data_IF_180968598633
#
_entry.id   IF_180968598633
#
_cell.length_a   1.000
_cell.length_b   1.000
_cell.length_c   1.000
_cell.angle_alpha   90.00
_cell.angle_beta   90.00
_cell.angle_gamma   90.00
#
_symmetry.space_group_name_H-M   'P 1'
#
loop_
_entity.id
_entity.type
_entity.pdbx_description
1 polymer ?
#
# COMPACT_ATOMS: atom_id res chain seq x y z
N UNK A 1 24.19 2.01 -12.65
CA UNK A 1 23.75 1.21 -11.66
C UNK A 1 23.36 2.23 -10.64
N UNK A 2 22.57 3.34 -11.07
CA UNK A 2 22.06 4.62 -10.08
C UNK A 2 20.65 5.41 -10.02
N UNK A 3 20.05 4.65 -9.65
CA UNK A 3 19.10 6.15 -9.13
C UNK A 3 17.72 5.80 -8.09
N UNK A 4 17.29 4.78 -7.69
CA UNK A 4 16.27 4.21 -7.02
C UNK A 4 16.19 4.61 -5.69
N UNK A 5 17.22 4.95 -5.13
CA UNK A 5 17.45 6.01 -3.56
C UNK A 5 17.29 7.06 -4.05
N UNK A 6 17.81 7.94 -5.24
CA UNK A 6 16.93 9.23 -5.04
C UNK A 6 15.67 9.61 -5.54
N UNK A 7 15.07 8.79 -6.39
CA UNK A 7 13.46 9.14 -6.48
C UNK A 7 12.51 8.81 -5.22
N UNK A 8 12.99 7.73 -4.19
CA UNK A 8 12.49 7.66 -3.08
C UNK A 8 13.12 9.21 -2.01
N UNK A 9 14.29 9.49 -2.27
CA UNK A 9 14.62 10.88 -1.36
C UNK A 9 13.47 12.10 -2.04
N UNK A 10 13.32 12.36 -3.37
CA UNK A 10 12.71 13.09 -3.85
C UNK A 10 10.98 13.23 -3.34
N UNK A 11 10.58 12.32 -3.39
CA UNK A 11 9.29 12.10 -3.14
C UNK A 11 9.13 12.70 -1.62
N UNK A 12 10.07 12.36 -0.93
CA UNK A 12 10.34 12.21 0.82
C UNK A 12 10.57 14.06 0.76
N UNK A 13 11.46 14.72 -0.43
CA UNK A 13 11.55 16.65 0.03
C UNK A 13 10.16 16.96 -1.04
N UNK A 14 9.45 16.55 -1.13
CA UNK A 14 7.68 16.87 -1.85
C UNK A 14 6.61 16.93 -0.79
N UNK A 15 7.15 16.02 0.28
CA UNK A 15 6.13 15.76 1.81
C UNK A 15 6.58 16.82 2.38
N UNK A 16 7.83 17.63 2.57
CA UNK A 16 8.47 18.52 3.37
C UNK A 16 8.30 19.40 3.14
N UNK A 17 8.17 20.27 1.55
CA UNK A 17 7.44 21.44 1.18
C UNK A 17 6.35 21.45 1.70
N UNK A 18 6.19 21.62 2.59
CA UNK A 18 4.43 22.77 2.98
C UNK A 18 3.43 23.63 2.54
N UNK A 19 4.33 24.19 1.22
CA UNK A 19 3.80 25.33 0.51
C UNK A 19 3.27 24.35 -0.53
N UNK A 20 3.18 23.10 -1.16
CA UNK A 20 2.47 22.31 -2.02
C UNK A 20 1.54 21.68 -1.14
N UNK A 21 -0.08 22.17 -2.38
CA UNK A 21 -1.13 21.51 -1.72
C UNK A 21 -0.67 20.53 -2.19
N UNK A 22 -1.03 19.58 -1.02
CA UNK A 22 -0.38 17.74 -0.99
C UNK A 22 -1.55 17.08 -2.27
N UNK A 23 -0.76 16.93 -3.47
CA UNK A 23 -1.74 16.61 -4.87
C UNK A 23 -1.88 14.99 -4.64
N UNK A 24 -1.52 14.62 -3.87
CA UNK A 24 -2.19 13.26 -3.67
C UNK A 24 -3.74 13.43 -2.66
N UNK A 25 -3.08 14.17 -1.67
CA UNK A 25 -4.23 13.99 -1.60
C UNK A 25 -5.66 15.14 -1.88
N UNK A 26 -5.39 16.12 -2.83
CA UNK A 26 -6.11 16.48 -4.17
C UNK A 26 -6.79 15.14 -4.81
N UNK A 27 -6.08 14.30 -5.14
CA UNK A 27 -6.70 12.97 -5.93
C UNK A 27 -7.11 12.18 -5.28
N UNK A 28 -7.35 12.07 -4.02
CA UNK A 28 -7.91 11.03 -3.45
C UNK A 28 -8.97 12.16 -2.56
N UNK A 29 -9.03 13.22 -2.93
CA UNK A 29 -10.47 13.67 -2.48
C UNK A 29 -11.25 14.20 -4.30
N UNK A 30 -10.78 14.16 -5.33
CA UNK A 30 -11.77 13.60 -6.77
C UNK A 30 -12.13 12.32 -6.75
N UNK A 31 -11.38 11.69 -6.26
CA UNK A 31 -12.41 10.16 -6.19
C UNK A 31 -13.60 9.92 -6.34
N UNK A 32 -13.94 8.81 -7.02
CA UNK A 32 -15.54 8.76 -7.13
C UNK A 32 -15.52 7.48 -6.02
N UNK A 33 -17.04 7.64 -4.78
CA UNK A 33 -16.81 7.20 -3.31
C UNK A 33 -16.98 5.82 -4.02
N UNK A 34 -17.47 5.01 -5.42
CA UNK A 34 -17.62 4.17 -5.66
C UNK A 34 -15.78 3.19 -5.62
N UNK A 35 -15.24 3.94 -6.29
CA UNK A 35 -13.59 3.91 -6.53
C UNK A 35 -12.96 4.04 -5.27
N UNK A 36 -13.48 4.41 -4.11
CA UNK A 36 -12.48 4.62 -2.99
C UNK A 36 -13.18 3.25 -2.29
N UNK A 37 -14.73 3.07 -2.10
CA UNK A 37 -14.81 1.85 -1.68
C UNK A 37 -14.20 0.75 -2.21
N UNK A 38 -14.28 0.34 -4.04
CA UNK A 38 -13.43 -0.78 -4.12
C UNK A 38 -11.93 -0.98 -3.84
N UNK A 39 -10.97 0.41 -3.56
CA UNK A 39 -9.35 0.72 -3.54
C UNK A 39 -9.51 0.01 -1.85
N UNK A 40 -10.36 0.52 -1.05
CA UNK A 40 -10.49 0.21 0.53
C UNK A 40 -10.94 -1.45 0.47
N UNK A 41 -10.84 -2.07 -0.48
CA UNK A 41 -11.86 -3.46 0.05
C UNK A 41 -10.48 -4.10 -0.23
N UNK A 42 -9.98 -5.63 0.16
CA UNK A 42 -9.00 -5.90 0.19
C UNK A 42 -9.31 -7.16 -1.15
N UNK A 43 -8.46 -7.40 -2.12
CA UNK A 43 -9.19 -8.45 -3.25
C UNK A 43 -8.72 -9.73 -2.54
N UNK A 44 -8.45 -10.32 -1.65
CA UNK A 44 -8.30 -11.49 -0.83
C UNK A 44 -8.02 -11.17 0.18
N UNK A 45 -8.21 -12.60 1.38
CA UNK A 45 -8.26 -12.70 2.83
C UNK A 45 -6.30 -12.81 3.19
N UNK A 46 -5.63 -12.96 2.18
CA UNK A 46 -4.26 -13.32 2.50
C UNK A 46 -3.50 -11.75 2.42
N UNK A 47 -4.34 -11.19 1.14
CA UNK A 47 -3.70 -9.49 1.11
C UNK A 47 -4.16 -9.03 2.47
N UNK A 48 -5.77 -9.47 3.60
CA UNK A 48 -5.56 -8.48 4.63
C UNK A 48 -4.79 -9.01 5.40
N UNK A 49 -4.42 -10.17 5.33
CA UNK A 49 -3.68 -10.53 6.90
C UNK A 49 -2.40 -10.12 6.60
N UNK A 50 -1.60 -10.25 5.45
CA UNK A 50 -0.32 -9.51 5.36
C UNK A 50 -0.18 -7.49 5.37
N UNK A 51 -1.58 -7.56 5.09
CA UNK A 51 -1.58 -5.47 5.91
C UNK A 51 -1.62 -5.73 6.83
N UNK A 52 -2.20 -6.23 8.32
CA UNK A 52 -2.36 -6.18 9.38
C UNK A 52 -1.16 -7.10 9.92
N UNK A 53 -0.38 -7.57 9.28
CA UNK A 53 0.48 -7.94 9.88
C UNK A 53 1.87 -6.90 9.44
N UNK A 54 2.06 -6.25 8.16
CA UNK A 54 2.18 -4.71 8.09
C UNK A 54 2.09 -3.93 8.89
N UNK A 55 1.04 -3.46 9.41
CA UNK A 55 0.77 -2.37 10.33
C UNK A 55 1.15 -3.29 12.02
N UNK A 56 1.20 -3.98 12.26
CA UNK A 56 2.02 -4.77 13.54
C UNK A 56 3.44 -4.40 13.66
N UNK A 57 3.82 -4.69 12.62
CA UNK A 57 5.36 -4.77 12.38
C UNK A 57 5.86 -2.93 12.07
N UNK A 58 4.81 -2.44 11.95
CA UNK A 58 4.79 -0.86 11.80
C UNK A 58 4.72 -0.03 13.22
N UNK A 59 3.77 -0.56 14.16
CA UNK A 59 3.56 0.17 15.51
C UNK A 59 3.93 -0.84 16.78
N UNK A 60 4.96 -1.98 16.35
CA UNK A 60 5.37 -2.58 17.10
C UNK A 60 4.47 -3.67 18.31
N UNK A 61 4.51 -5.07 18.09
CA UNK A 61 4.08 -6.03 18.44
C UNK A 61 3.55 -6.17 19.93
N UNK A 62 1.99 -5.47 19.74
CA UNK A 62 1.44 -5.07 21.01
C UNK A 62 0.17 -5.99 21.09
N UNK A 63 -0.21 -7.04 21.97
CA UNK A 63 -1.47 -8.12 21.73
C UNK A 63 -2.56 -6.87 21.73
N UNK A 64 -3.01 -6.31 20.87
CA UNK A 64 -4.63 -5.66 20.70
C UNK A 64 -5.38 -6.44 21.19
N UNK A 65 -5.61 -7.65 21.79
CA UNK A 65 -7.02 -8.25 22.70
C UNK A 65 -7.00 -7.70 24.52
N UNK A 66 -5.91 -7.40 24.57
CA UNK A 66 -5.40 -7.24 26.22
C UNK A 66 -5.42 -5.43 26.06
N UNK A 67 -5.26 -4.61 25.59
CA UNK A 67 -4.74 -3.66 25.69
C UNK A 67 -5.33 -2.18 24.70
N UNK A 68 -6.25 -1.36 25.23
CA UNK A 68 -6.41 -0.24 24.28
C UNK A 68 -4.69 0.41 23.82
N UNK A 69 -4.34 0.70 22.32
CA UNK A 69 -3.02 0.87 22.01
C UNK A 69 -2.89 2.24 21.50
N UNK A 70 -2.62 3.14 22.60
CA UNK A 70 -2.49 4.74 22.06
C UNK A 70 -1.25 4.85 21.13
N UNK A 71 -0.88 5.26 20.46
CA UNK A 71 0.80 5.54 19.92
C UNK A 71 0.33 6.98 19.73
N UNK A 72 1.49 7.30 20.30
CA UNK A 72 1.89 8.97 19.93
C UNK A 72 3.12 9.21 19.09
N UNK A 73 2.69 9.90 18.06
CA UNK A 73 4.35 10.30 17.33
C UNK A 73 4.24 11.32 17.03
N UNK A 74 5.72 11.96 16.70
CA UNK A 74 5.48 13.56 16.11
C UNK A 74 5.09 13.35 14.39
N UNK A 75 5.38 14.75 14.01
CA UNK A 75 4.66 15.18 12.78
C UNK A 75 5.32 14.57 11.18
N UNK A 76 6.41 14.47 11.57
CA UNK A 76 8.16 13.80 10.83
C UNK A 76 7.83 12.08 10.77
N UNK A 77 7.79 11.61 12.07
CA UNK A 77 7.51 9.90 12.31
C UNK A 77 6.77 9.55 11.60
N UNK A 78 5.57 10.09 11.64
CA UNK A 78 4.36 9.54 11.46
C UNK A 78 4.17 9.85 9.70
N UNK A 79 4.93 10.97 8.90
CA UNK A 79 4.77 11.12 7.76
C UNK A 79 5.73 10.15 7.26
N UNK A 80 6.80 9.53 7.65
CA UNK A 80 7.36 8.39 7.05
C UNK A 80 6.68 7.01 6.81
N UNK A 81 6.12 6.83 8.23
CA UNK A 81 5.52 5.81 8.09
C UNK A 81 4.08 6.08 7.66
N UNK A 82 3.43 7.01 6.91
CA UNK A 82 2.80 7.30 6.17
C UNK A 82 3.46 6.92 4.74
N UNK A 83 4.52 7.31 4.42
CA UNK A 83 5.06 7.15 2.54
C UNK A 83 5.66 5.58 2.87
N UNK A 84 6.00 4.68 3.43
CA UNK A 84 6.53 3.44 3.57
C UNK A 84 4.68 2.69 3.73
N UNK A 85 3.57 2.78 3.66
CA UNK A 85 2.88 2.40 3.91
C UNK A 85 2.18 2.42 2.87
N UNK A 86 1.91 3.83 1.96
CA UNK A 86 1.57 4.00 0.18
C UNK A 86 2.99 2.83 -0.51
N UNK A 87 3.86 2.98 -0.46
CA UNK A 87 4.89 2.45 -0.97
C UNK A 87 4.77 1.03 -1.22
N UNK A 88 4.24 -0.24 0.02
CA UNK A 88 4.19 -0.98 0.39
C UNK A 88 3.05 -1.39 -0.73
N UNK A 89 1.23 -0.91 -0.55
CA UNK A 89 0.52 -1.01 -0.79
C UNK A 89 0.56 -0.74 -2.37
N UNK A 90 1.68 0.20 -3.22
CA UNK A 90 1.84 -0.31 -4.46
C UNK A 90 2.32 -1.33 -4.92
N UNK A 91 3.18 -2.09 -4.46
CA UNK A 91 4.07 -3.02 -4.54
C UNK A 91 3.44 -3.86 -4.27
N UNK A 92 2.77 -4.34 -3.34
CA UNK A 92 1.66 -5.75 -3.34
C UNK A 92 0.93 -5.11 -4.32
N UNK A 93 0.10 -4.08 -4.78
CA UNK A 93 -1.22 -3.98 -6.36
C UNK A 93 -0.07 -4.82 -7.09
N UNK A 94 1.06 -4.30 -7.72
CA UNK A 94 1.50 -4.67 -8.29
C UNK A 94 2.10 -6.40 -8.48
N UNK A 95 1.82 -6.36 -7.34
CA UNK A 95 1.92 -7.98 -7.31
C UNK A 95 1.11 -9.47 -7.44
N UNK A 96 -0.26 -8.55 -6.92
CA UNK A 96 -1.39 -9.04 -7.42
C UNK A 96 -1.80 -9.14 -8.32
N UNK A 97 -1.66 -7.73 -9.29
CA UNK A 97 -1.62 -7.85 -10.71
C UNK A 97 -1.16 -9.07 -11.76
N UNK A 98 0.34 -9.30 -10.96
CA UNK A 98 1.12 -10.55 -12.09
C UNK A 98 0.82 -11.76 -11.50
N UNK A 99 -0.11 -12.00 -10.27
CA UNK A 99 -0.24 -12.78 -10.01
C UNK A 99 -1.98 -13.34 -10.79
N UNK A 100 -2.10 -12.19 -10.84
CA UNK A 100 -4.16 -12.56 -11.90
C UNK A 100 -3.31 -12.88 -13.14
N UNK A 101 -2.64 -12.29 -13.58
CA UNK A 101 -1.96 -12.78 -14.93
C UNK A 101 -1.26 -14.06 -14.98
N UNK A 102 -0.72 -14.22 -14.16
CA UNK A 102 0.09 -15.67 -14.18
C UNK A 102 -1.22 -16.93 -14.08
N UNK A 103 -2.15 -16.85 -13.52
CA UNK A 103 -3.29 -17.29 -13.25
C UNK A 103 -4.46 -17.85 -14.62
N UNK A 104 -4.00 -16.27 -15.23
CA UNK A 104 -5.07 -16.33 -16.91
C UNK A 104 -4.14 -16.56 -17.56
N UNK A 105 -3.29 -17.09 -17.42
CA UNK A 105 -1.98 -17.86 -18.45
C UNK A 105 -2.21 -19.13 -18.40
N UNK A 106 -1.85 -19.70 -16.93
CA UNK A 106 -2.10 -21.35 -16.77
C UNK A 106 -3.48 -21.89 -17.09
N UNK A 107 -4.44 -20.54 -16.85
CA UNK A 107 -5.88 -21.73 -17.10
C UNK A 107 -6.15 -21.62 -18.84
N UNK A 108 -5.05 -20.50 -19.83
CA UNK A 108 -5.61 -20.47 -20.66
C UNK A 108 -4.67 -22.01 -22.00
N UNK A 109 -3.52 -22.21 -21.16
CA UNK A 109 -2.65 -23.51 -21.43
C UNK A 109 -3.47 -24.36 -21.19
N UNK A 110 -4.10 -24.65 -19.79
CA UNK A 110 -4.89 -26.16 -19.53
C UNK A 110 -6.07 -26.39 -20.47
N UNK A 111 -6.88 -25.08 -21.00
CA UNK A 111 -7.89 -25.25 -21.82
C UNK A 111 -7.27 -25.67 -23.42
N UNK A 112 -5.94 -25.55 -23.59
CA UNK A 112 -5.32 -25.88 -25.15
C UNK A 112 -4.89 -27.25 -25.13
N UNK A 113 -4.31 -28.04 -23.62
CA UNK A 113 -4.06 -29.01 -23.57
C UNK A 113 -5.21 -30.26 -23.32
N UNK A 114 -6.43 -30.06 -23.41
CA UNK A 114 -7.69 -30.19 -22.76
C UNK A 114 -8.28 -30.53 -24.35
N UNK A 115 -7.80 -30.27 -25.80
CA UNK A 115 -8.42 -30.65 -27.13
C UNK A 115 -7.39 -31.22 -27.73
#
# INVERSE_FOLDING_TARGET
MSNSSNKAQDLFNGFKNSDQVNSLMQYVHSMSPETVSQLSSPASTEVQQMMEHNIIGLLGGLPSQHFDVEITTNRESLGRLLASAMMSGYFLRGAEQRMAFEHSLMSAESSFEAE
#
